data_IF_118348440982
#
_entry.id   IF_118348440982
#
_cell.length_a   1.000
_cell.length_b   1.000
_cell.length_c   1.000
_cell.angle_alpha   90.00
_cell.angle_beta   90.00
_cell.angle_gamma   90.00
#
_symmetry.space_group_name_H-M   'P 1'
#
loop_
_entity.id
_entity.type
_entity.pdbx_description
1 polymer ?
#
# COMPACT_ATOMS: atom_id res chain seq x y z
N UNK A 1 5.15 -0.66 -3.59
CA UNK A 1 4.65 -1.56 -4.08
C UNK A 1 3.73 -2.73 -3.13
N UNK A 2 2.65 -2.14 -2.78
CA UNK A 2 1.86 -2.38 -1.33
C UNK A 2 0.87 -3.49 -2.26
N UNK A 3 0.96 -4.50 -0.98
CA UNK A 3 0.51 -5.50 -0.98
C UNK A 3 -0.57 -5.85 -0.02
N UNK A 4 -1.58 -7.00 0.00
CA UNK A 4 -2.17 -7.53 1.09
C UNK A 4 -1.57 -8.19 1.96
N UNK A 5 -1.39 -8.43 3.02
CA UNK A 5 -0.84 -9.04 4.20
C UNK A 5 -0.41 -10.19 4.12
N UNK A 6 -1.93 -11.11 3.79
CA UNK A 6 -2.11 -12.43 3.53
C UNK A 6 -2.94 -12.78 2.83
N UNK A 7 -2.51 -13.97 1.72
CA UNK A 7 -3.01 -14.82 0.65
C UNK A 7 -4.25 -15.26 1.40
N UNK A 8 -5.29 -14.58 1.64
CA UNK A 8 -6.87 -15.12 2.34
C UNK A 8 -7.74 -14.06 2.23
N UNK A 9 -8.76 -14.26 2.59
CA UNK A 9 -9.96 -13.83 2.39
C UNK A 9 -9.75 -12.32 3.60
N UNK A 10 -10.91 -11.45 3.43
CA UNK A 10 -11.31 -10.14 3.68
C UNK A 10 -10.53 -10.21 5.74
N UNK A 11 -11.28 -11.17 6.26
CA UNK A 11 -10.82 -10.99 7.74
C UNK A 11 -9.34 -11.50 8.25
N UNK A 12 -8.42 -12.12 7.57
CA UNK A 12 -6.84 -12.08 7.59
C UNK A 12 -6.26 -11.03 7.58
N UNK A 13 -6.78 -10.50 6.62
CA UNK A 13 -5.95 -9.26 6.01
C UNK A 13 -6.25 -7.92 7.04
N UNK A 14 -7.50 -7.71 7.56
CA UNK A 14 -7.70 -6.67 8.39
C UNK A 14 -7.35 -7.13 9.81
N UNK A 15 -7.09 -8.68 10.40
CA UNK A 15 -6.85 -8.59 11.63
C UNK A 15 -5.22 -8.09 11.79
N UNK A 16 -4.55 -8.75 10.34
CA UNK A 16 -3.04 -8.90 10.14
C UNK A 16 -2.82 -6.54 10.25
N UNK A 17 -3.66 -5.95 9.72
CA UNK A 17 -3.79 -4.55 9.89
C UNK A 17 -3.47 -4.04 10.97
N UNK A 18 -4.88 -4.71 12.01
CA UNK A 18 -5.14 -4.53 13.31
C UNK A 18 -4.02 -4.46 14.85
N UNK A 19 -3.59 -5.99 14.16
CA UNK A 19 -2.59 -6.82 15.23
C UNK A 19 -1.86 -7.45 14.45
N UNK A 20 -1.39 -6.77 13.58
CA UNK A 20 0.02 -7.46 12.84
C UNK A 20 0.62 -8.85 12.45
N UNK A 21 -0.61 -9.73 12.70
CA UNK A 21 -0.40 -11.15 12.30
C UNK A 21 -1.50 -11.71 12.13
N UNK A 22 -2.33 -12.76 11.14
CA UNK A 22 -3.55 -13.52 11.54
C UNK A 22 -3.32 -14.66 12.21
N UNK A 23 -2.14 -14.79 12.49
CA UNK A 23 -2.01 -16.27 13.97
C UNK A 23 -1.36 -15.38 14.62
N UNK A 24 -1.52 -16.70 15.96
CA UNK A 24 -1.19 -16.45 17.13
C UNK A 24 0.31 -17.05 17.53
N UNK A 25 1.13 -16.22 17.42
CA UNK A 25 2.48 -16.35 17.31
C UNK A 25 2.84 -17.69 18.75
N UNK A 26 2.44 -17.53 19.89
CA UNK A 26 2.44 -18.36 20.82
C UNK A 26 2.29 -19.82 20.85
N UNK A 27 1.45 -20.46 19.71
CA UNK A 27 1.08 -21.34 19.41
C UNK A 27 -0.45 -21.72 20.26
N UNK A 28 -1.10 -20.76 21.13
CA UNK A 28 -1.92 -21.10 22.00
C UNK A 28 -3.34 -19.65 20.89
N UNK A 29 -4.08 -20.46 20.30
CA UNK A 29 -5.27 -19.94 19.53
C UNK A 29 -4.87 -20.35 17.73
N UNK A 30 -5.64 -20.76 16.78
CA UNK A 30 -5.57 -20.80 15.37
C UNK A 30 -5.38 -19.63 14.50
N UNK A 31 -4.88 -20.12 13.17
CA UNK A 31 -4.48 -19.20 11.88
C UNK A 31 -5.65 -19.10 12.00
N UNK A 32 -5.73 -17.51 11.61
CA UNK A 32 -7.24 -17.15 10.65
C UNK A 32 -7.11 -17.30 8.84
N UNK A 33 -7.98 -17.86 8.09
CA UNK A 33 -7.89 -18.36 6.80
C UNK A 33 -8.91 -17.74 5.96
N UNK A 34 -9.76 -17.60 6.56
CA UNK A 34 -11.23 -17.18 6.50
C UNK A 34 -12.15 -16.19 7.20
N UNK A 35 -13.27 -15.90 6.68
CA UNK A 35 -14.48 -14.99 7.52
C UNK A 35 -14.92 -15.69 8.17
N UNK A 36 -14.35 -16.90 8.69
CA UNK A 36 -15.35 -17.53 9.80
C UNK A 36 -14.97 -17.39 11.30
N UNK A 37 -16.19 -16.29 11.22
CA UNK A 37 -16.54 -15.85 12.75
C UNK A 37 -17.28 -16.56 14.43
N UNK A 38 -17.06 -18.05 13.84
CA UNK A 38 -17.72 -18.60 14.60
C UNK A 38 -16.94 -18.91 16.11
N UNK A 39 -17.69 -18.71 17.24
CA UNK A 39 -16.86 -18.86 18.23
C UNK A 39 -16.34 -20.53 18.96
N UNK A 40 -15.55 -20.98 19.26
CA UNK A 40 -14.56 -21.95 19.23
C UNK A 40 -13.66 -21.69 18.00
N UNK A 41 -13.23 -22.89 17.75
CA UNK A 41 -12.39 -23.37 16.54
C UNK A 41 -13.31 -24.49 15.40
N UNK A 42 -13.04 -24.39 13.63
CA UNK A 42 -13.53 -25.05 13.00
C UNK A 42 -12.75 -26.59 13.19
N UNK A 43 -11.20 -26.37 13.60
CA UNK A 43 -10.79 -27.15 13.67
C UNK A 43 -9.41 -26.88 14.39
N UNK A 44 -8.58 -27.79 15.11
CA UNK A 44 -7.60 -27.29 16.05
C UNK A 44 -6.52 -26.62 15.51
N UNK A 45 -6.65 -25.64 16.32
CA UNK A 45 -5.93 -24.18 15.76
C UNK A 45 -6.38 -23.53 14.49
N UNK A 46 -7.27 -24.26 13.99
CA UNK A 46 -7.75 -23.48 12.31
C UNK A 46 -9.42 -22.55 12.90
N UNK A 47 -9.48 -21.16 12.30
CA UNK A 47 -10.26 -20.40 12.27
C UNK A 47 -10.82 -20.37 13.82
N UNK A 48 -9.71 -19.96 14.77
CA UNK A 48 -10.39 -20.21 16.22
C UNK A 48 -10.65 -18.32 16.73
N UNK A 49 -11.83 -18.31 16.86
CA UNK A 49 -12.67 -17.60 17.69
C UNK A 49 -13.23 -17.24 19.26
N UNK A 50 -13.22 -16.53 20.14
CA UNK A 50 -12.12 -15.24 19.97
C UNK A 50 -10.90 -14.82 19.73
N UNK A 51 -10.27 -14.20 19.46
CA UNK A 51 -8.88 -13.95 19.21
C UNK A 51 -7.93 -13.58 20.56
N UNK A 52 -6.96 -13.95 20.74
CA UNK A 52 -6.30 -14.09 22.30
C UNK A 52 -4.61 -13.13 22.29
N UNK A 53 -4.51 -13.08 21.43
CA UNK A 53 -3.44 -11.81 20.95
C UNK A 53 -3.35 -10.51 21.10
N UNK A 54 -2.03 -10.14 21.42
CA UNK A 54 -2.54 -8.32 21.73
C UNK A 54 -2.64 -7.47 20.32
N UNK A 55 -3.55 -6.31 20.45
CA UNK A 55 -3.83 -5.84 19.43
C UNK A 55 -2.66 -4.46 18.87
N UNK A 56 -2.51 -3.91 17.89
CA UNK A 56 -1.87 -2.96 18.02
C UNK A 56 -2.03 -1.48 18.80
N UNK A 57 -3.36 -1.10 18.50
CA UNK A 57 -4.21 -0.16 19.45
C UNK A 57 -3.70 -0.93 21.24
N UNK A 58 -3.77 -1.58 21.49
CA UNK A 58 -3.33 -1.90 22.80
C UNK A 58 -1.98 -1.58 23.65
N UNK A 59 -1.10 -1.37 22.29
CA UNK A 59 0.37 -0.59 22.51
C UNK A 59 0.10 0.38 22.57
N UNK A 60 -0.44 1.08 21.51
CA UNK A 60 -0.68 2.61 22.06
C UNK A 60 -1.53 2.94 22.95
N UNK A 61 -2.35 2.17 23.87
CA UNK A 61 -3.15 2.76 24.53
C UNK A 61 -2.44 2.10 25.93
N UNK A 62 -1.48 1.31 26.00
CA UNK A 62 -0.66 1.89 26.98
C UNK A 62 0.75 2.57 27.28
N UNK A 63 0.98 2.86 26.21
CA UNK A 63 1.74 4.06 25.93
C UNK A 63 1.30 5.43 25.94
N UNK A 64 -0.17 5.51 26.24
CA UNK A 64 -0.85 6.83 26.29
C UNK A 64 -1.19 7.60 24.83
N UNK A 65 -0.92 7.03 24.31
CA UNK A 65 -1.00 7.62 22.48
C UNK A 65 -2.83 7.35 22.39
N UNK A 66 -3.21 8.64 22.21
CA UNK A 66 -4.60 8.90 21.92
C UNK A 66 -4.54 8.26 20.36
N UNK A 67 -5.88 7.42 20.90
CA UNK A 67 -6.49 6.79 19.26
C UNK A 67 -8.24 6.49 19.53
N UNK A 68 -8.87 6.12 18.32
CA UNK A 68 -10.18 5.91 18.25
C UNK A 68 -10.33 5.09 16.55
N UNK A 69 -11.31 4.16 16.46
CA UNK A 69 -11.82 3.88 15.94
C UNK A 69 -13.65 4.88 15.58
N UNK A 70 -13.25 4.92 14.23
CA UNK A 70 -14.56 5.99 14.03
C UNK A 70 -15.28 4.96 12.96
N UNK A 71 -16.21 4.67 13.39
CA UNK A 71 -17.26 3.39 12.80
C UNK A 71 -19.04 3.76 13.26
N UNK A 72 -19.71 3.98 12.04
CA UNK A 72 -21.21 3.77 12.37
C UNK A 72 -21.91 2.23 12.58
N UNK A 73 -23.20 1.80 13.05
CA UNK A 73 -23.20 0.60 13.89
C UNK A 73 -23.37 -0.03 12.48
N UNK A 74 -23.14 0.20 11.41
CA UNK A 74 -23.38 -0.06 10.16
C UNK A 74 -21.72 -0.28 9.51
N UNK A 75 -20.81 -1.01 10.07
CA UNK A 75 -19.47 -1.40 9.99
C UNK A 75 -19.02 -2.33 8.95
N UNK A 76 -20.07 -3.39 8.20
CA UNK A 76 -19.72 -4.21 7.78
C UNK A 76 -18.71 -5.02 8.21
N UNK A 77 -18.71 -5.72 9.38
CA UNK A 77 -18.25 -6.41 10.11
C UNK A 77 -16.27 -6.00 10.10
N UNK A 78 -16.17 -4.97 9.92
CA UNK A 78 -14.92 -4.45 8.91
C UNK A 78 -13.91 -4.08 10.47
N UNK A 79 -14.15 -4.01 11.50
CA UNK A 79 -14.01 -3.52 12.87
C UNK A 79 -13.23 -4.97 13.52
N UNK A 80 -12.33 -5.19 13.34
CA UNK A 80 -11.58 -6.55 13.68
C UNK A 80 -11.31 -6.69 15.50
N UNK A 81 -11.29 -5.54 15.78
CA UNK A 81 -11.27 -5.42 17.27
C UNK A 81 -11.72 -5.98 18.07
N UNK A 82 -13.46 -6.09 17.50
CA UNK A 82 -14.54 -6.29 18.45
C UNK A 82 -14.19 -8.15 18.24
N UNK A 83 -13.64 -8.63 17.56
CA UNK A 83 -13.64 -10.08 17.80
C UNK A 83 -11.94 -10.52 18.83
N UNK A 84 -11.40 -9.84 19.43
CA UNK A 84 -10.58 -9.85 20.29
C UNK A 84 -11.27 -10.12 21.95
N UNK A 85 -10.84 -11.47 22.58
CA UNK A 85 -11.22 -11.85 24.17
C UNK A 85 -11.60 -10.48 24.71
N UNK A 86 -10.06 -9.70 24.80
CA UNK A 86 -9.75 -8.43 25.66
C UNK A 86 -10.76 -7.50 25.22
N UNK A 87 -11.20 -7.17 24.09
CA UNK A 87 -12.24 -6.56 23.57
C UNK A 87 -13.93 -6.57 24.49
N UNK A 88 -14.25 -8.16 23.96
CA UNK A 88 -15.40 -8.70 24.15
C UNK A 88 -15.66 -9.02 25.96
N UNK A 89 -14.42 -8.96 26.47
CA UNK A 89 -14.41 -9.15 28.20
C UNK A 89 -14.66 -7.54 28.46
N UNK A 90 -15.00 -6.22 28.21
CA UNK A 90 -14.65 -5.04 28.92
C UNK A 90 -16.18 -4.38 27.86
N UNK A 91 -16.97 -4.67 26.86
CA UNK A 91 -18.05 -4.82 26.13
C UNK A 91 -18.97 -3.84 26.93
N UNK A 92 -19.24 -4.33 27.74
CA UNK A 92 -20.29 -4.01 28.78
C UNK A 92 -19.81 -2.29 29.85
N UNK A 93 -18.63 -2.14 29.50
CA UNK A 93 -18.04 -1.27 30.24
C UNK A 93 -17.48 0.01 29.42
N UNK A 94 -18.41 1.28 28.99
CA UNK A 94 -18.28 1.87 27.97
C UNK A 94 -17.31 3.08 28.35
N UNK A 95 -16.63 2.81 29.90
CA UNK A 95 -15.66 3.34 30.67
C UNK A 95 -14.40 2.95 30.17
N UNK A 96 -14.47 2.00 30.20
CA UNK A 96 -13.33 1.25 29.51
C UNK A 96 -12.46 1.70 28.22
N UNK A 97 -11.68 2.00 27.78
CA UNK A 97 -10.16 2.35 26.96
C UNK A 97 -10.68 1.62 25.61
N UNK A 98 -10.63 0.25 25.69
CA UNK A 98 -10.91 -0.53 24.82
C UNK A 98 -12.31 -0.72 24.04
N UNK A 99 -13.30 -1.09 24.99
CA UNK A 99 -14.69 -0.39 24.33
C UNK A 99 -14.88 1.32 23.69
N UNK A 100 -14.44 2.05 24.58
CA UNK A 100 -14.48 3.63 24.25
C UNK A 100 -14.13 3.79 22.88
N UNK A 101 -12.73 3.53 22.40
CA UNK A 101 -12.01 3.81 21.33
C UNK A 101 -11.76 2.74 20.39
N UNK A 102 -12.19 1.67 20.86
CA UNK A 102 -12.23 0.40 19.65
C UNK A 102 -13.36 -0.06 19.17
N UNK A 103 -14.36 -0.26 20.43
CA UNK A 103 -15.91 -0.99 20.22
C UNK A 103 -16.63 0.23 20.47
N UNK A 104 -16.48 1.20 19.96
CA UNK A 104 -17.91 2.49 19.98
C UNK A 104 -18.27 2.85 18.86
N UNK A 105 -19.14 3.35 18.82
CA UNK A 105 -19.68 3.84 17.28
C UNK A 105 -20.01 5.23 16.94
N UNK A 106 -18.93 6.38 17.25
CA UNK A 106 -18.81 7.73 17.22
C UNK A 106 -19.45 8.12 15.34
N UNK A 107 -19.39 7.36 14.80
CA UNK A 107 -20.21 7.63 12.93
C UNK A 107 -18.87 8.48 12.68
N UNK A 108 -18.72 8.21 11.07
CA UNK A 108 -18.52 9.16 10.31
C UNK A 108 -18.72 10.47 10.35
N UNK A 109 -19.91 10.88 10.78
CA UNK A 109 -20.29 12.43 10.93
C UNK A 109 -19.35 12.83 12.02
N UNK A 110 -18.76 12.07 13.23
CA UNK A 110 -17.98 12.77 14.34
C UNK A 110 -16.14 12.89 13.12
N UNK A 111 -15.71 11.43 12.97
CA UNK A 111 -14.64 12.04 12.29
C UNK A 111 -14.84 13.05 11.52
N UNK A 112 -15.70 13.35 10.95
CA UNK A 112 -15.29 14.74 10.00
C UNK A 112 -15.12 15.79 10.74
N UNK A 113 -16.19 16.13 11.83
CA UNK A 113 -16.35 17.25 12.65
C UNK A 113 -15.05 17.39 13.68
N UNK A 114 -14.38 16.23 13.63
CA UNK A 114 -13.33 16.37 14.28
C UNK A 114 -12.16 16.86 13.47
N UNK A 115 -11.71 15.95 11.96
CA UNK A 115 -10.99 16.43 11.56
C UNK A 115 -11.15 18.02 10.69
N UNK A 116 -12.34 18.51 10.46
CA UNK A 116 -12.76 20.02 10.31
C UNK A 116 -12.08 20.91 11.83
N UNK A 117 -12.45 20.33 12.28
CA UNK A 117 -11.87 21.21 14.44
C UNK A 117 -10.33 20.85 14.38
N UNK A 118 -10.09 19.59 14.27
CA UNK A 118 -8.49 19.73 14.14
C UNK A 118 -7.91 18.85 15.56
N UNK A 119 -9.24 18.38 15.96
CA UNK A 119 -9.37 17.37 17.27
C UNK A 119 -9.01 15.94 16.98
N UNK A 120 -8.82 15.20 16.03
CA UNK A 120 -8.34 13.94 15.91
C UNK A 120 -7.76 13.95 16.79
N UNK A 121 -7.73 12.16 17.30
CA UNK A 121 -6.64 11.85 17.98
C UNK A 121 -5.71 11.58 17.25
N UNK A 122 -4.58 11.21 17.64
CA UNK A 122 -3.56 10.75 16.98
C UNK A 122 -3.12 9.96 15.90
N UNK A 123 -3.90 8.67 16.42
CA UNK A 123 -4.02 7.90 15.53
C UNK A 123 -5.51 7.60 15.29
N UNK A 124 -6.14 7.66 13.86
CA UNK A 124 -7.70 7.62 13.67
C UNK A 124 -8.25 6.31 12.33
N UNK A 125 -8.60 5.27 13.40
CA UNK A 125 -8.73 4.32 11.98
C UNK A 125 -10.25 4.91 11.59
N UNK A 126 -10.96 4.40 10.49
CA UNK A 126 -11.82 4.93 9.94
C UNK A 126 -12.22 3.57 8.92
N UNK A 127 -13.76 3.25 9.44
CA UNK A 127 -14.05 2.29 8.87
C UNK A 127 -15.91 2.51 7.90
N UNK A 128 -15.87 2.22 6.88
CA UNK A 128 -16.88 2.72 6.31
C UNK A 128 -17.78 1.92 6.73
N UNK A 129 -19.42 2.20 6.15
CA UNK A 129 -20.17 1.53 5.74
C UNK A 129 -20.48 0.69 4.51
N UNK A 130 -21.16 -0.88 5.07
CA UNK A 130 -20.97 -1.65 4.24
C UNK A 130 -21.17 -0.95 2.19
N UNK A 131 -22.22 -0.50 2.59
CA UNK A 131 -22.60 -0.14 0.87
C UNK A 131 -21.53 1.46 0.12
N UNK A 132 -20.69 1.11 0.97
CA UNK A 132 -19.91 2.14 0.61
C UNK A 132 -18.47 1.24 0.55
N UNK A 133 -18.48 0.25 1.26
CA UNK A 133 -17.41 -0.45 0.81
C UNK A 133 -16.53 -0.71 -0.16
N UNK A 134 -17.24 -0.71 -1.77
CA UNK A 134 -16.59 -1.56 -3.03
C UNK A 134 -16.86 -2.82 -2.97
N UNK A 135 -16.85 -3.34 -1.83
CA UNK A 135 -17.07 -5.27 -1.63
C UNK A 135 -18.37 -5.52 -3.17
N UNK A 136 -18.62 -6.40 -3.85
CA UNK A 136 -19.29 -6.90 -4.36
C UNK A 136 -20.68 -7.05 -3.66
N UNK A 137 -21.71 -6.49 -3.80
CA UNK A 137 -22.21 -5.98 -5.46
C UNK A 137 -22.28 -4.69 -4.96
N UNK A 138 -21.41 -3.75 -4.61
CA UNK A 138 -21.54 -2.26 -4.37
C UNK A 138 -20.51 -1.95 -5.27
N UNK A 139 -20.81 -0.18 -5.41
CA UNK A 139 -20.66 0.17 -6.60
C UNK A 139 -19.24 1.14 -6.54
N UNK A 140 -18.12 0.49 -6.92
CA UNK A 140 -16.63 1.60 -6.96
C UNK A 140 -16.39 3.06 -6.95
N UNK A 141 -18.17 3.31 -7.44
CA UNK A 141 -18.14 5.15 -7.79
C UNK A 141 -18.56 5.13 -6.47
N UNK A 142 -19.19 4.78 -5.98
CA UNK A 142 -19.88 5.20 -4.14
C UNK A 142 -18.73 4.99 -3.05
N UNK A 143 -18.04 4.25 -2.68
CA UNK A 143 -16.67 4.26 -2.33
C UNK A 143 -15.88 5.06 -2.97
N UNK A 144 -15.93 5.41 -4.15
CA UNK A 144 -15.16 6.72 -4.84
C UNK A 144 -15.11 7.82 -3.84
N UNK A 145 -16.77 8.12 -3.56
CA UNK A 145 -17.08 8.89 -3.45
C UNK A 145 -16.51 9.50 -1.56
N UNK A 146 -17.18 7.92 -0.67
CA UNK A 146 -16.79 8.02 0.60
C UNK A 146 -15.08 8.25 0.68
N UNK A 147 -13.94 8.00 -0.21
CA UNK A 147 -12.69 8.52 -0.04
C UNK A 147 -12.63 9.90 -0.51
N UNK A 148 -13.48 10.51 -1.44
CA UNK A 148 -13.54 11.83 -1.33
C UNK A 148 -14.34 12.89 -0.26
N UNK A 149 -15.10 12.13 0.32
CA UNK A 149 -15.37 12.91 1.78
C UNK A 149 -14.07 12.83 2.91
N UNK A 150 -13.18 11.81 3.19
CA UNK A 150 -12.67 11.04 4.00
C UNK A 150 -11.39 12.18 3.40
N UNK A 151 -10.89 12.35 2.21
CA UNK A 151 -10.07 13.39 1.76
C UNK A 151 -10.01 14.30 2.34
N UNK A 152 -11.65 15.07 1.49
CA UNK A 152 -11.89 16.65 1.90
C UNK A 152 -11.95 16.69 3.44
N UNK A 153 -12.51 16.00 4.11
CA UNK A 153 -12.26 16.18 5.69
C UNK A 153 -10.84 16.57 6.18
N UNK A 154 -10.19 15.58 5.88
CA UNK A 154 -8.90 15.93 6.43
C UNK A 154 -7.98 16.66 5.67
N UNK A 155 -8.17 17.65 4.51
CA UNK A 155 -7.37 18.26 3.68
C UNK A 155 -8.12 19.49 4.07
N UNK A 156 -9.47 19.82 4.05
CA UNK A 156 -9.73 21.01 4.55
C UNK A 156 -9.68 21.20 6.16
N UNK A 157 -9.51 20.52 6.80
CA UNK A 157 -9.44 20.59 8.27
C UNK A 157 -7.91 20.99 8.97
N UNK A 158 -7.97 22.11 9.89
CA UNK A 158 -7.45 23.07 10.83
C UNK A 158 -5.89 22.27 10.98
N UNK A 159 -5.61 20.53 10.89
CA UNK A 159 -4.73 20.01 11.25
C UNK A 159 -4.04 19.24 10.08
N UNK A 160 -4.71 19.89 8.65
CA UNK A 160 -3.77 19.00 7.82
C UNK A 160 -3.14 18.98 7.20
N UNK A 161 -1.90 20.43 7.32
CA UNK A 161 -0.56 20.62 7.92
C UNK A 161 0.14 19.48 8.74
N UNK A 162 -0.15 19.08 9.77
CA UNK A 162 0.49 18.21 10.50
C UNK A 162 -0.12 16.34 10.11
N UNK A 163 -0.67 16.14 9.17
CA UNK A 163 -1.70 15.06 8.94
C UNK A 163 -1.05 14.27 7.78
N UNK A 164 -1.34 12.48 8.40
CA UNK A 164 -0.58 12.08 7.02
C UNK A 164 -1.70 11.04 7.20
N UNK A 165 -2.91 11.12 5.70
CA UNK A 165 -3.84 9.97 5.20
C UNK A 165 -3.53 8.83 5.05
N UNK A 166 -3.21 8.05 5.44
CA UNK A 166 -3.23 6.65 4.52
C UNK A 166 -4.72 6.09 4.05
N UNK A 167 -4.45 5.64 2.79
CA UNK A 167 -6.17 4.51 2.27
C UNK A 167 -5.38 3.53 1.32
N UNK A 168 -6.12 2.52 2.38
CA UNK A 168 -5.80 1.08 1.62
C UNK A 168 -7.20 0.31 1.13
N UNK A 169 -7.27 -0.84 0.71
CA UNK A 169 -7.66 -1.91 0.34
C UNK A 169 -7.21 -3.21 1.71
N UNK A 170 -8.52 -4.20 2.30
CA UNK A 170 -8.14 -4.51 2.76
C UNK A 170 -7.12 -6.42 1.68
N UNK A 171 -8.44 -6.31 1.18
CA UNK A 171 -7.67 -7.72 -0.08
C UNK A 171 -7.99 -7.23 -1.58
N UNK A 172 -7.94 -8.31 -2.26
CA UNK A 172 -7.74 -7.92 -4.04
C UNK A 172 -9.12 -8.36 -4.93
N UNK A 173 -10.00 -8.73 -3.77
CA UNK A 173 -11.80 -9.11 -4.24
C UNK A 173 -11.54 -10.15 -5.05
N UNK A 174 -10.74 -10.84 -5.22
CA UNK A 174 -10.64 -12.23 -5.69
C UNK A 174 -10.48 -11.96 -7.33
N UNK A 175 -9.66 -10.16 -7.66
CA UNK A 175 -9.69 -9.98 -8.74
C UNK A 175 -7.84 -11.07 -9.32
N UNK A 176 -7.48 -10.83 -10.72
CA UNK A 176 -6.64 -11.21 -10.74
C UNK A 176 -4.97 -9.94 -11.51
N UNK A 177 -4.18 -10.18 -10.10
CA UNK A 177 -2.78 -9.05 -10.66
C UNK A 177 -1.60 -9.87 -11.50
N UNK A 178 -1.20 -8.85 -12.10
CA UNK A 178 0.02 -10.11 -13.08
C UNK A 178 1.01 -9.86 -12.22
N UNK A 179 1.20 -9.12 -11.01
CA UNK A 179 2.61 -9.35 -10.35
C UNK A 179 2.53 -10.39 -9.62
N UNK A 180 3.46 -11.00 -9.06
CA UNK A 180 3.67 -12.12 -8.22
C UNK A 180 3.91 -11.58 -6.94
N UNK A 181 2.81 -12.05 -5.76
CA UNK A 181 3.21 -11.42 -4.83
C UNK A 181 4.80 -12.01 -4.33
N UNK A 182 5.38 -11.02 -3.71
CA UNK A 182 6.78 -11.08 -2.94
C UNK A 182 6.34 -11.74 -1.88
N UNK A 183 6.84 -12.53 -1.64
CA UNK A 183 6.96 -13.82 -0.18
C UNK A 183 8.41 -14.13 0.13
N UNK A 184 8.23 -14.83 1.31
CA UNK A 184 9.67 -15.25 2.17
C UNK A 184 9.75 -16.73 1.47
N UNK A 185 11.48 -17.32 1.53
CA UNK A 185 11.24 -18.03 1.31
C UNK A 185 10.62 -19.55 2.03
N UNK A 186 10.60 -20.60 1.45
CA UNK A 186 9.95 -22.10 2.02
C UNK A 186 10.47 -22.46 3.46
N UNK A 187 9.57 -22.18 4.21
CA UNK A 187 10.28 -22.84 5.94
C UNK A 187 10.39 -21.28 6.92
N UNK A 188 10.25 -20.01 6.01
CA UNK A 188 10.29 -19.10 7.41
C UNK A 188 9.73 -19.21 8.16
N UNK A 189 10.20 -18.89 9.38
CA UNK A 189 8.89 -19.08 10.88
C UNK A 189 8.17 -17.81 10.58
N UNK A 190 6.35 -18.07 10.68
CA UNK A 190 5.37 -16.99 10.51
C UNK A 190 4.88 -16.88 9.22
N UNK A 191 5.72 -17.43 8.43
CA UNK A 191 5.50 -16.53 6.85
C UNK A 191 5.24 -17.82 6.16
N UNK A 192 4.89 -19.08 6.34
CA UNK A 192 4.76 -20.27 5.58
C UNK A 192 4.04 -21.23 6.52
N UNK A 193 2.97 -22.18 6.18
CA UNK A 193 1.87 -22.68 7.07
C UNK A 193 1.91 -24.15 6.24
N UNK A 194 1.84 -25.19 6.55
CA UNK A 194 1.27 -26.16 6.31
C UNK A 194 -0.31 -26.54 5.93
N UNK A 195 -0.90 -26.22 4.59
CA UNK A 195 -2.38 -26.09 4.26
C UNK A 195 -3.19 -27.16 5.48
N UNK A 196 -4.16 -26.36 6.14
CA UNK A 196 -4.85 -27.06 6.98
C UNK A 196 -6.46 -27.90 6.15
N UNK A 197 -6.22 -28.01 5.22
CA UNK A 197 -7.23 -28.31 4.24
C UNK A 197 -6.34 -29.58 3.18
N UNK A 198 -4.70 -29.72 3.32
CA UNK A 198 -4.06 -30.81 2.25
C UNK A 198 -4.81 -31.13 1.43
N UNK A 199 -4.87 -29.82 0.63
CA UNK A 199 -4.73 -29.54 -0.65
C UNK A 199 -3.47 -29.40 -1.47
N UNK A 200 -2.49 -28.43 -0.79
CA UNK A 200 -1.54 -27.77 -1.85
C UNK A 200 -0.28 -27.97 -0.91
N UNK A 201 -0.35 -28.23 0.18
CA UNK A 201 0.91 -28.86 1.05
C UNK A 201 1.36 -27.11 1.96
N UNK A 202 2.82 -27.28 1.61
CA UNK A 202 3.05 -25.75 2.98
C UNK A 202 2.97 -24.69 1.31
N UNK A 203 2.44 -23.86 1.94
CA UNK A 203 2.02 -22.50 1.20
C UNK A 203 2.66 -21.39 1.93
N UNK A 204 2.84 -20.28 1.23
CA UNK A 204 3.32 -18.77 2.09
C UNK A 204 2.00 -18.40 2.75
N UNK A 205 2.34 -17.93 3.57
CA UNK A 205 1.04 -17.18 4.04
C UNK A 205 0.84 -15.66 3.82
N UNK A 206 1.77 -15.05 2.77
CA UNK A 206 1.44 -13.62 2.74
C UNK A 206 3.13 -13.32 2.17
N UNK A 207 3.32 -11.71 2.08
CA UNK A 207 2.71 -10.87 1.39
C UNK A 207 1.37 -11.16 0.65
N UNK A 208 0.51 -11.00 0.05
CA UNK A 208 -0.34 -11.61 -0.82
C UNK A 208 -0.35 -10.57 -2.44
N UNK A 209 -1.44 -10.07 -3.10
CA UNK A 209 -1.83 -9.81 -4.77
C UNK A 209 -1.19 -8.17 -3.72
N UNK A 210 -0.99 -7.44 -4.89
CA UNK A 210 -1.08 -6.05 -4.99
C UNK A 210 -2.45 -5.42 -5.15
N UNK A 211 -2.68 -4.51 -4.16
CA UNK A 211 -4.18 -3.67 -3.49
C UNK A 211 -3.87 -2.30 -3.75
N UNK A 212 -4.40 -1.28 -4.49
CA UNK A 212 -4.27 0.39 -3.79
C UNK A 212 -4.07 0.66 -2.72
N UNK A 213 -2.91 1.93 -2.94
CA UNK A 213 -2.75 2.25 -1.57
C UNK A 213 -1.88 3.73 -2.13
N UNK A 214 -2.54 4.74 -1.03
CA UNK A 214 -2.49 6.13 -1.74
C UNK A 214 -2.14 6.46 -0.06
N UNK A 215 -0.64 7.63 -0.21
CA UNK A 215 -0.85 8.24 0.99
C UNK A 215 -1.21 10.00 0.74
N UNK A 216 -1.94 10.89 1.55
CA UNK A 216 -2.25 12.05 1.38
C UNK A 216 -1.55 13.03 2.01
N UNK A 217 -0.85 13.45 2.00
CA UNK A 217 -0.28 14.34 3.21
C UNK A 217 0.62 15.73 2.40
N UNK A 218 0.90 16.54 2.77
CA UNK A 218 1.58 17.51 2.85
C UNK A 218 2.98 17.06 2.48
N UNK A 219 3.64 16.73 2.99
CA UNK A 219 4.71 15.41 2.77
C UNK A 219 4.70 14.63 1.01
N UNK A 220 3.45 14.16 1.03
CA UNK A 220 3.90 13.43 -0.65
C UNK A 220 3.44 13.94 -1.37
N UNK A 221 3.14 15.14 -1.92
CA UNK A 221 2.81 16.32 -2.56
C UNK A 221 3.81 16.40 -3.89
N UNK A 222 3.01 16.36 -5.01
CA UNK A 222 3.78 15.81 -6.54
C UNK A 222 3.45 14.67 -7.30
N UNK A 223 2.64 13.65 -6.66
CA UNK A 223 2.27 12.84 -7.18
C UNK A 223 3.43 11.67 -7.68
N UNK A 224 3.68 11.23 -6.33
CA UNK A 224 4.94 10.28 -6.37
C UNK A 224 4.29 9.01 -6.67
N UNK A 225 5.28 8.25 -7.09
CA UNK A 225 5.11 6.40 -7.06
C UNK A 225 6.00 6.03 -5.98
N UNK A 226 5.34 5.26 -5.02
CA UNK A 226 6.32 5.05 -4.18
C UNK A 226 6.90 2.94 -4.53
N UNK A 227 7.59 2.68 -4.32
CA UNK A 227 8.36 1.39 -5.08
C UNK A 227 8.52 0.36 -3.82
N UNK A 228 8.97 0.55 -3.36
CA UNK A 228 9.22 -0.20 -2.44
C UNK A 228 8.47 -1.65 -1.69
N UNK A 229 8.43 -2.50 -1.43
CA UNK A 229 7.34 -3.73 -0.77
C UNK A 229 6.89 -3.27 0.24
N UNK A 230 5.58 -3.06 0.42
CA UNK A 230 5.15 -3.31 1.40
C UNK A 230 3.70 -3.64 1.46
N UNK A 231 2.83 -3.72 3.02
CA UNK A 231 2.01 -4.13 2.94
C UNK A 231 1.31 -3.80 4.69
N UNK A 232 -0.08 -4.22 4.74
CA UNK A 232 -0.86 -3.95 6.59
C UNK A 232 0.49 -3.68 7.13
N UNK A 233 1.45 -4.47 7.82
CA UNK A 233 2.52 -4.37 8.76
C UNK A 233 3.02 -3.14 8.09
N UNK A 234 3.47 -2.80 7.03
CA UNK A 234 4.09 -1.37 6.67
C UNK A 234 3.63 -0.13 7.28
N UNK A 235 2.14 -0.18 7.24
CA UNK A 235 1.31 1.11 8.14
C UNK A 235 1.72 0.58 9.45
N UNK A 236 1.41 -0.11 10.47
CA UNK A 236 1.85 -0.37 11.80
C UNK A 236 3.43 -0.19 11.81
N UNK A 237 4.50 -0.38 11.20
CA UNK A 237 5.78 0.06 11.14
C UNK A 237 6.07 1.31 10.72
N UNK A 238 5.26 2.11 10.18
CA UNK A 238 5.17 3.22 9.84
C UNK A 238 4.94 4.37 11.46
N UNK A 239 3.40 3.45 12.14
CA UNK A 239 3.06 4.44 12.75
C UNK A 239 4.21 3.97 14.72
N UNK A 240 4.84 2.89 14.33
CA UNK A 240 5.57 3.13 15.00
C UNK A 240 6.84 3.50 14.59
N UNK A 241 7.82 4.31 13.81
CA UNK A 241 8.51 5.07 13.78
C UNK A 241 8.44 6.43 14.02
N UNK A 242 6.81 6.83 13.63
CA UNK A 242 6.04 8.18 13.73
C UNK A 242 6.45 8.41 15.15
N UNK A 243 5.60 7.54 16.34
CA UNK A 243 5.88 7.72 17.30
C UNK A 243 7.03 7.78 18.38
N UNK A 244 7.52 6.34 17.81
CA UNK A 244 9.20 6.57 18.25
C UNK A 244 9.36 7.99 18.18
N UNK A 245 9.98 8.38 16.99
CA UNK A 245 9.94 10.13 17.22
C UNK A 245 9.58 11.12 17.38
N UNK A 246 8.72 10.79 18.08
CA UNK A 246 7.75 11.74 18.71
C UNK A 246 8.11 11.30 20.52
N UNK A 247 9.26 10.68 20.53
CA UNK A 247 9.60 10.04 22.01
C UNK A 247 8.70 9.16 22.91
N UNK A 248 7.53 8.35 22.21
CA UNK A 248 7.11 7.23 22.55
C UNK A 248 7.74 6.22 22.66
N UNK A 249 7.32 4.90 24.01
CA UNK A 249 8.52 4.11 24.32
C UNK A 249 7.62 2.83 24.44
N UNK A 250 7.98 1.56 23.69
CA UNK A 250 6.87 0.36 23.80
C UNK A 250 5.78 -0.09 22.86
N UNK A 251 6.01 1.04 21.78
CA UNK A 251 4.92 0.98 20.88
C UNK A 251 5.35 -0.22 19.95
N UNK A 252 6.31 -0.68 19.50
CA UNK A 252 6.45 -2.08 18.73
C UNK A 252 5.34 -3.01 18.98
N UNK A 253 5.01 -3.47 17.64
CA UNK A 253 4.25 -4.63 17.99
C UNK A 253 4.85 -5.64 18.08
N UNK A 254 4.81 -6.73 19.29
CA UNK A 254 5.72 -7.89 19.20
C UNK A 254 5.43 -8.93 17.90
N UNK A 255 4.14 -8.78 17.95
CA UNK A 255 3.31 -9.83 16.86
C UNK A 255 3.25 -9.82 15.75
N UNK A 256 4.19 -8.92 15.01
CA UNK A 256 4.83 -8.58 13.49
C UNK A 256 5.97 -9.27 13.10
N UNK A 257 5.47 -10.72 12.12
CA UNK A 257 6.69 -11.50 11.99
C UNK A 257 8.05 -10.64 11.35
N UNK A 258 9.40 -11.45 12.37
CA UNK A 258 10.24 -10.96 11.99
C UNK A 258 10.70 -10.88 10.48
N UNK A 259 10.28 -11.52 9.57
CA UNK A 259 10.82 -11.50 8.17
C UNK A 259 9.94 -10.41 7.33
N UNK A 260 8.57 -9.66 8.05
CA UNK A 260 7.92 -8.65 7.41
C UNK A 260 8.97 -7.57 8.01
N UNK A 261 9.10 -7.57 9.36
CA UNK A 261 9.89 -5.97 9.68
C UNK A 261 11.36 -5.79 8.89
N UNK A 262 12.00 -6.98 8.29
CA UNK A 262 13.43 -6.61 7.81
C UNK A 262 13.27 -6.22 6.77
N UNK A 263 11.84 -7.00 5.77
CA UNK A 263 12.09 -7.31 4.24
C UNK A 263 10.74 -6.23 3.37
N UNK A 264 9.73 -5.75 4.79
CA UNK A 264 9.09 -4.52 4.32
C UNK A 264 8.94 -3.64 4.63
N UNK A 265 8.62 -2.71 3.64
CA UNK A 265 9.35 -0.93 3.87
C UNK A 265 8.32 -0.90 5.43
N UNK A 266 9.05 0.22 6.04
CA UNK A 266 8.25 0.96 7.31
C UNK A 266 7.62 2.54 6.67
N UNK A 267 7.84 2.56 5.21
CA UNK A 267 7.10 3.51 4.68
C UNK A 267 7.26 5.25 4.40
N UNK A 268 8.57 4.90 5.49
CA UNK A 268 9.29 6.86 5.89
C UNK A 268 9.65 7.35 5.14
N UNK A 269 10.16 6.46 3.73
CA UNK A 269 10.83 6.89 2.72
C UNK A 269 9.80 6.94 1.35
N UNK A 270 8.36 7.26 2.10
CA UNK A 270 7.28 7.81 0.87
C UNK A 270 7.21 9.12 0.86
N UNK A 271 8.14 9.74 2.12
CA UNK A 271 7.82 11.19 2.63
C UNK A 271 9.03 12.03 2.45
N UNK A 272 8.46 13.41 1.96
CA UNK A 272 9.95 14.53 2.66
C UNK A 272 9.43 15.45 3.23
N UNK A 273 9.87 14.86 4.27
CA UNK A 273 9.96 15.40 5.50
C UNK A 273 10.44 16.89 5.64
N UNK A 274 11.32 16.83 4.75
CA UNK A 274 12.04 18.57 4.75
C UNK A 274 11.52 19.33 3.38
N UNK A 275 10.80 18.95 2.72
CA UNK A 275 10.08 20.04 1.72
C UNK A 275 8.58 19.69 1.82
N UNK A 276 7.85 19.96 2.86
CA UNK A 276 6.35 20.24 2.88
C UNK A 276 5.66 20.81 1.55
N UNK A 277 4.86 20.69 1.17
CA UNK A 277 4.11 21.21 -0.05
C UNK A 277 2.10 21.37 0.88
N UNK A 278 1.76 22.57 1.49
CA UNK A 278 0.19 22.40 2.00
C UNK A 278 -0.53 22.91 0.93
N UNK A 279 -0.18 23.01 -0.40
CA UNK A 279 -0.95 23.11 -1.78
C UNK A 279 -1.81 22.16 -1.63
N UNK A 280 -3.82 22.11 -2.28
CA UNK A 280 -4.13 20.94 -2.20
C UNK A 280 -4.40 21.15 -4.26
N UNK A 281 -3.95 19.57 -4.59
CA UNK A 281 -4.35 19.09 -5.83
C UNK A 281 -5.80 19.22 -6.05
N UNK A 282 -6.05 19.70 -7.37
CA UNK A 282 -7.57 19.55 -7.76
C UNK A 282 -7.72 18.04 -7.90
N UNK A 283 -8.81 17.62 -7.28
CA UNK A 283 -9.33 16.38 -7.18
C UNK A 283 -10.77 16.28 -7.66
N UNK A 284 -10.32 15.09 -8.79
CA UNK A 284 -12.22 14.81 -9.58
C UNK A 284 -13.06 14.47 -8.44
N UNK A 285 -13.99 14.91 -8.42
CA UNK A 285 -14.77 14.48 -7.30
C UNK A 285 -15.63 13.19 -8.08
N UNK A 286 -16.16 12.39 -7.16
CA UNK A 286 -17.04 10.82 -7.50
C UNK A 286 -18.42 11.73 -7.29
N UNK A 287 -19.44 11.26 -8.37
CA UNK A 287 -20.55 11.36 -7.83
C UNK A 287 -20.97 10.96 -6.35
N UNK A 288 -22.30 11.89 -6.05
CA UNK A 288 -22.79 11.19 -4.62
C UNK A 288 -23.75 9.95 -5.11
N UNK A 289 -23.97 9.11 -3.98
CA UNK A 289 -24.14 7.91 -4.38
C UNK A 289 -25.75 7.70 -3.94
N UNK A 290 -26.78 7.14 -4.60
CA UNK A 290 -28.07 7.25 -4.71
C UNK A 290 -28.77 7.00 -3.53
N UNK A 291 -29.04 7.33 -2.41
CA UNK A 291 -30.35 7.39 -1.81
C UNK A 291 -31.34 7.54 -1.43
N UNK A 292 -31.93 6.90 -0.81
CA UNK A 292 -33.25 6.72 -0.11
C UNK A 292 -33.55 7.21 1.38
N UNK A 293 -33.99 8.39 1.32
CA UNK A 293 -34.23 8.97 2.87
C UNK A 293 -34.95 8.07 3.59
N UNK A 294 -35.80 7.84 3.21
CA UNK A 294 -37.34 6.62 3.32
C UNK A 294 -36.89 5.63 4.94
N UNK A 295 -35.39 5.12 4.03
CA UNK A 295 -34.92 3.74 4.67
C UNK A 295 -34.23 5.19 5.93
N UNK A 296 -34.17 4.06 7.12
CA UNK A 296 -32.82 4.31 8.39
C UNK A 296 -31.81 3.78 7.66
N UNK A 297 -31.25 4.70 8.56
CA UNK A 297 -29.36 4.07 8.04
C UNK A 297 -29.87 2.45 9.16
N UNK A 298 -28.92 1.58 8.44
CA UNK A 298 -28.79 0.79 9.48
C UNK A 298 -28.43 0.56 10.78
N UNK A 299 -29.52 -0.10 11.60
CA UNK A 299 -28.85 0.01 13.03
C UNK A 299 -29.24 -1.05 13.79
N UNK A 300 -29.18 -2.34 13.21
CA UNK A 300 -29.41 -3.64 13.60
C UNK A 300 -28.30 -4.77 13.00
N UNK A 301 -27.37 -4.03 12.28
CA UNK A 301 -25.93 -5.00 12.06
C UNK A 301 -26.13 -6.10 11.62
N UNK A 302 -27.40 -6.25 10.55
CA UNK A 302 -27.53 -7.62 9.97
C UNK A 302 -26.91 -6.76 8.40
N UNK A 303 -25.73 -7.94 8.77
CA UNK A 303 -24.43 -8.18 7.57
C UNK A 303 -24.53 -7.91 6.00
N UNK A 304 -24.56 -6.91 5.35
CA UNK A 304 -24.61 -7.72 3.64
C UNK A 304 -26.10 -7.79 3.16
N UNK A 305 -26.87 -7.16 4.36
CA UNK A 305 -28.43 -6.77 3.80
C UNK A 305 -28.21 -5.47 2.91
N UNK A 306 -28.94 -5.25 1.47
CA UNK A 306 -29.07 -4.39 1.00
C UNK A 306 -30.17 -3.17 1.71
N UNK A 307 -29.76 -2.90 2.71
CA UNK A 307 -31.30 -2.46 3.69
C UNK A 307 -30.58 -0.48 4.41
N UNK A 308 -29.37 -0.18 3.70
CA UNK A 308 -28.94 0.75 4.22
C UNK A 308 -30.04 2.15 3.51
N UNK A 309 -29.67 3.25 3.81
CA UNK A 309 -29.96 4.47 2.76
C UNK A 309 -29.43 4.34 1.50
N UNK A 310 -28.04 3.80 1.22
CA UNK A 310 -27.52 3.79 -0.57
C UNK A 310 -27.76 3.05 -1.06
N UNK A 311 -28.83 2.89 -1.87
CA UNK A 311 -29.42 2.13 -2.86
C UNK A 311 -28.75 1.98 -4.20
N UNK A 312 -27.47 2.28 -4.41
CA UNK A 312 -27.10 2.77 -5.88
C UNK A 312 -26.80 0.68 -6.56
N UNK A 313 -25.97 -0.21 -5.39
CA UNK A 313 -26.52 -1.55 -5.64
C UNK A 313 -27.69 -2.11 -6.18
N UNK A 314 -28.63 -2.26 -5.21
CA UNK A 314 -29.67 -2.32 -5.62
C UNK A 314 -30.78 -1.55 -6.60
N UNK A 315 -30.06 -1.04 -6.67
CA UNK A 315 -31.09 0.41 -8.37
C UNK A 315 -30.19 -0.72 -9.69
N UNK A 316 -28.76 -0.71 -9.57
CA UNK A 316 -28.23 -1.60 -10.45
C UNK A 316 -28.77 -2.68 -10.59
N UNK A 317 -29.02 -3.37 -9.73
CA UNK A 317 -29.25 -5.19 -9.78
C UNK A 317 -30.34 -5.41 -10.45
N UNK A 318 -31.56 -3.97 -9.48
CA UNK A 318 -33.05 -4.32 -10.25
C UNK A 318 -33.02 -3.46 -11.45
N UNK A 319 -31.78 -3.14 -12.50
CA UNK A 319 -32.25 -2.65 -13.21
C UNK A 319 -31.68 -3.35 -14.64
N UNK A 320 -30.66 -3.98 -14.35
CA UNK A 320 -29.92 -4.91 -14.95
C UNK A 320 -30.54 -6.51 -15.09
N UNK A 321 -30.29 -7.27 -15.32
CA UNK A 321 -30.97 -8.41 -15.60
C UNK A 321 -29.78 -9.58 -15.38
N UNK A 322 -28.48 -8.94 -16.21
CA UNK A 322 -26.76 -9.39 -15.60
C UNK A 322 -26.11 -7.76 -15.13
N UNK A 323 -26.03 -8.31 -13.86
CA UNK A 323 -24.80 -7.31 -12.87
C UNK A 323 -23.32 -7.12 -13.33
N UNK A 324 -23.17 -8.36 -13.59
CA UNK A 324 -21.99 -8.42 -13.88
C UNK A 324 -21.50 -8.45 -15.77
N UNK A 325 -20.58 -7.07 -15.42
CA UNK A 325 -20.20 -6.97 -16.71
C UNK A 325 -19.17 -8.03 -17.62
N UNK A 326 -19.32 -8.36 -18.40
CA UNK A 326 -18.43 -9.10 -19.31
C UNK A 326 -16.70 -8.34 -18.87
N UNK A 327 -15.93 -9.70 -18.66
CA UNK A 327 -14.49 -9.21 -18.29
C UNK A 327 -13.92 -8.74 -19.61
N UNK A 328 -13.18 -7.17 -19.02
CA UNK A 328 -12.42 -6.51 -19.92
C UNK A 328 -11.32 -7.19 -20.97
N UNK A 329 -10.65 -8.43 -20.43
CA UNK A 329 -9.88 -8.99 -21.37
C UNK A 329 -10.10 -10.54 -21.84
N UNK A 330 -11.41 -10.90 -21.81
CA UNK A 330 -12.04 -12.24 -22.15
C UNK A 330 -11.58 -12.34 -23.85
N UNK A 331 -11.21 -13.75 -24.67
CA UNK A 331 -11.42 -14.02 -25.79
C UNK A 331 -12.26 -12.54 -26.95
N UNK A 332 -13.08 -12.25 -26.59
CA UNK A 332 -13.53 -11.29 -27.43
C UNK A 332 -13.41 -9.92 -27.23
N UNK A 333 -12.22 -9.33 -26.29
CA UNK A 333 -11.81 -8.18 -26.18
C UNK A 333 -10.84 -7.90 -26.16
N UNK A 334 -10.00 -9.08 -25.88
CA UNK A 334 -8.21 -9.22 -25.87
C UNK A 334 -7.54 -8.26 -26.76
N UNK A 335 -7.58 -7.65 -27.64
CA UNK A 335 -7.56 -6.47 -28.33
C UNK A 335 -7.81 -5.40 -28.26
N UNK A 336 -8.48 -4.75 -27.07
CA UNK A 336 -9.30 -3.58 -26.63
C UNK A 336 -8.06 -2.54 -26.36
N UNK A 337 -8.35 -1.51 -26.96
CA UNK A 337 -7.37 -0.23 -27.16
C UNK A 337 -7.47 0.32 -25.58
N UNK A 338 -6.56 -0.70 -25.05
CA UNK A 338 -5.83 -0.09 -23.39
C UNK A 338 -5.80 1.35 -23.48
N UNK A 339 -5.20 2.49 -24.53
CA UNK A 339 -4.92 3.75 -24.00
C UNK A 339 -5.97 4.35 -24.43
N UNK A 340 -7.40 3.96 -24.52
CA UNK A 340 -8.16 4.52 -24.69
C UNK A 340 -8.62 4.55 -22.79
N UNK A 341 -8.30 3.71 -22.17
CA UNK A 341 -9.09 3.32 -20.62
C UNK A 341 -7.76 3.94 -19.83
N UNK A 342 -6.67 4.26 -20.26
CA UNK A 342 -5.47 4.74 -19.35
C UNK A 342 -5.42 5.67 -19.49
N UNK A 343 -4.41 6.17 -18.81
CA UNK A 343 -4.00 7.82 -19.50
C UNK A 343 -1.95 7.71 -19.36
N UNK A 344 -1.91 7.74 -20.00
CA UNK A 344 -0.60 7.87 -20.73
C UNK A 344 0.31 8.83 -20.08
N UNK A 345 0.80 8.07 -19.23
CA UNK A 345 1.73 9.70 -18.18
C UNK A 345 3.16 9.17 -17.54
N UNK A 346 3.60 10.11 -16.54
CA UNK A 346 4.71 9.45 -15.95
C UNK A 346 4.68 10.28 -14.76
N UNK A 347 5.13 9.59 -13.68
CA UNK A 347 5.24 9.89 -12.10
C UNK A 347 6.72 10.13 -11.93
N UNK A 348 7.25 10.65 -10.70
CA UNK A 348 8.15 10.62 -10.53
C UNK A 348 8.49 9.70 -9.42
N UNK A 349 9.74 8.75 -9.27
CA UNK A 349 9.78 7.47 -8.13
C UNK A 349 10.20 8.00 -6.56
N UNK A 350 9.34 7.33 -6.01
CA UNK A 350 10.37 7.43 -4.14
C UNK A 350 10.92 6.48 -3.87
N UNK A 351 11.61 6.03 -2.63
CA UNK A 351 12.05 4.63 -2.22
C UNK A 351 12.74 3.96 -3.34
N UNK A 352 13.31 2.98 -2.60
CA UNK A 352 13.83 1.72 -3.50
C UNK A 352 13.23 1.30 -4.45
N UNK A 353 13.87 1.58 -5.59
CA UNK A 353 13.39 0.46 -6.68
C UNK A 353 13.49 -0.67 -6.61
N UNK A 354 12.43 -1.21 -7.41
CA UNK A 354 11.79 -2.77 -7.62
C UNK A 354 11.47 -3.20 -9.22
N UNK A 355 11.75 -4.14 -9.58
CA UNK A 355 11.33 -4.35 -11.21
C UNK A 355 10.56 -4.46 -12.06
N UNK A 356 10.46 -4.00 -12.87
CA UNK A 356 9.31 -4.17 -14.07
C UNK A 356 9.09 -3.02 -14.23
N UNK A 357 9.45 -1.96 -14.17
CA UNK A 357 9.45 -0.84 -14.73
C UNK A 357 10.03 -0.12 -15.61
N UNK A 358 9.27 0.65 -16.52
CA UNK A 358 9.80 2.04 -17.51
C UNK A 358 10.54 2.78 -16.53
N UNK A 359 11.61 3.12 -16.41
CA UNK A 359 12.15 4.06 -15.77
C UNK A 359 12.65 5.26 -16.82
N UNK A 360 12.82 6.31 -16.12
CA UNK A 360 13.78 7.54 -17.16
C UNK A 360 15.03 8.09 -16.12
N UNK A 361 16.48 8.16 -16.45
CA UNK A 361 17.23 8.61 -15.33
C UNK A 361 17.63 9.79 -15.57
N UNK A 362 16.37 10.64 -14.75
CA UNK A 362 17.35 12.17 -15.54
C UNK A 362 17.50 12.84 -14.26
N UNK A 363 19.11 13.73 -14.62
CA UNK A 363 19.63 15.19 -13.83
C UNK A 363 20.19 16.57 -15.08
N UNK A 364 19.50 17.33 -14.08
CA UNK A 364 19.83 18.22 -14.24
C UNK A 364 18.81 18.86 -15.71
N UNK A 365 18.08 17.98 -16.49
CA UNK A 365 17.47 18.23 -17.62
C UNK A 365 17.94 17.23 -19.00
N UNK A 366 19.29 16.61 -18.24
CA UNK A 366 19.28 15.31 -19.55
C UNK A 366 18.97 13.97 -18.85
N UNK A 367 18.74 13.05 -19.58
CA UNK A 367 18.08 11.58 -19.50
C UNK A 367 19.33 10.49 -20.36
N UNK A 368 19.48 9.31 -19.22
CA UNK A 368 20.41 8.37 -19.46
C UNK A 368 19.95 7.75 -20.81
N UNK A 369 20.33 7.46 -21.93
CA UNK A 369 19.90 7.18 -23.38
C UNK A 369 20.63 6.50 -23.97
N UNK A 370 19.90 5.49 -24.52
CA UNK A 370 20.39 4.27 -25.55
C UNK A 370 20.50 5.46 -27.08
N UNK A 371 22.06 5.72 -27.65
CA UNK A 371 22.35 6.25 -28.95
C UNK A 371 22.93 5.39 -29.64
N UNK A 372 22.48 4.44 -30.70
CA UNK A 372 23.32 3.87 -31.24
C UNK A 372 23.97 2.61 -30.58
N UNK A 373 23.27 2.05 -29.94
CA UNK A 373 23.97 1.00 -29.01
C UNK A 373 24.65 1.08 -27.93
N UNK A 374 24.73 2.37 -27.85
CA UNK A 374 26.16 3.16 -26.83
C UNK A 374 24.60 3.39 -25.68
N UNK A 375 25.45 3.50 -24.34
CA UNK A 375 24.57 4.20 -22.79
C UNK A 375 24.95 6.15 -23.15
N UNK A 376 24.79 6.65 -23.53
CA UNK A 376 24.94 8.13 -23.28
C UNK A 376 23.89 8.84 -22.66
N UNK A 377 23.65 10.48 -22.91
CA UNK A 377 22.76 11.74 -22.60
C UNK A 377 22.58 12.32 -23.48
N UNK A 378 21.18 12.26 -23.23
CA UNK A 378 20.70 13.06 -24.34
C UNK A 378 19.73 14.16 -23.54
N UNK A 379 18.94 15.61 -23.81
CA UNK A 379 18.14 16.33 -23.31
C UNK A 379 16.90 15.50 -23.09
N UNK A 380 16.36 15.70 -21.76
CA UNK A 380 15.43 14.63 -21.27
C UNK A 380 14.18 15.36 -21.83
N UNK A 381 13.12 14.48 -22.11
CA UNK A 381 12.00 14.96 -22.78
C UNK A 381 11.43 15.30 -21.99
N UNK A 382 10.24 16.33 -22.01
CA UNK A 382 9.25 17.05 -21.03
C UNK A 382 8.58 15.94 -20.74
N UNK A 383 7.66 15.23 -21.16
CA UNK A 383 6.81 14.16 -21.17
C UNK A 383 7.52 13.09 -20.91
N UNK A 384 8.52 12.67 -21.03
CA UNK A 384 9.53 11.48 -20.57
C UNK A 384 9.07 10.33 -21.61
N UNK A 385 9.00 10.96 -22.60
CA UNK A 385 7.48 9.51 -23.53
C UNK A 385 8.87 9.29 -25.08
N UNK A 386 10.04 9.79 -24.68
CA UNK A 386 11.19 9.39 -26.15
C UNK A 386 11.64 7.91 -25.22
N UNK A 387 11.20 6.61 -25.88
CA UNK A 387 12.11 5.39 -25.83
C UNK A 387 13.03 5.06 -25.64
N UNK A 388 14.53 6.13 -26.60
CA UNK A 388 15.61 5.77 -26.09
C UNK A 388 15.56 6.65 -24.35
N UNK A 389 15.08 6.97 -23.98
CA UNK A 389 15.29 6.93 -22.40
C UNK A 389 14.45 6.81 -21.59
N UNK A 390 14.10 5.52 -21.83
CA UNK A 390 13.78 4.28 -20.87
C UNK A 390 14.43 3.68 -21.05
N UNK A 391 14.50 2.96 -19.35
CA UNK A 391 15.31 1.56 -19.40
C UNK A 391 14.07 0.69 -18.43
N UNK A 392 14.41 -1.05 -17.67
CA UNK A 392 14.06 -1.47 -17.38
C UNK A 392 15.22 -2.10 -16.18
N UNK A 393 15.20 -2.22 -15.20
CA UNK A 393 15.66 -2.80 -13.91
C UNK A 393 14.78 -4.24 -13.82
N UNK A 394 16.16 -5.15 -14.03
CA UNK A 394 15.77 -6.35 -13.81
C UNK A 394 16.67 -7.36 -12.54
N UNK A 395 15.94 -7.45 -11.01
CA UNK A 395 16.70 -8.01 -10.23
C UNK A 395 17.44 -9.12 -10.42
N UNK A 396 18.31 -9.64 -9.82
CA UNK A 396 19.48 -10.79 -9.85
C UNK A 396 19.43 -11.15 -8.17
N UNK A 397 18.95 -12.54 -8.25
CA UNK A 397 18.68 -13.12 -7.26
C UNK A 397 17.59 -13.41 -6.44
N UNK A 398 17.47 -13.44 -5.49
CA UNK A 398 16.02 -13.17 -5.11
C UNK A 398 15.37 -12.00 -4.84
N UNK A 399 13.99 -12.27 -3.93
CA UNK A 399 13.29 -11.40 -4.64
C UNK A 399 13.75 -9.91 -3.22
N UNK A 400 14.89 -9.83 -2.45
CA UNK A 400 15.09 -9.27 -1.49
C UNK A 400 16.51 -8.69 -2.52
N UNK A 401 17.11 -9.14 -3.19
CA UNK A 401 18.28 -8.66 -3.55
C UNK A 401 18.30 -7.04 -4.45
N UNK A 402 19.39 -6.20 -3.77
CA UNK A 402 19.46 -5.17 -4.41
C UNK A 402 20.21 -4.90 -5.81
N UNK A 403 20.62 -5.99 -6.24
CA UNK A 403 21.74 -5.94 -7.72
C UNK A 403 20.54 -6.22 -8.70
N UNK A 404 20.92 -5.43 -9.88
CA UNK A 404 19.98 -5.11 -10.84
C UNK A 404 21.02 -5.40 -12.11
N UNK A 405 20.31 -6.00 -13.17
CA UNK A 405 20.84 -5.48 -14.50
C UNK A 405 19.95 -4.63 -14.81
N UNK A 406 20.29 -3.65 -16.20
CA UNK A 406 19.73 -2.70 -16.51
C UNK A 406 19.09 -2.96 -18.13
N UNK A 407 17.95 -3.40 -18.86
CA UNK A 407 17.96 -3.68 -20.41
C UNK A 407 17.49 -1.87 -20.87
N UNK A 408 17.39 -1.60 -21.91
CA UNK A 408 16.87 -0.32 -23.16
C UNK A 408 15.39 -0.85 -23.34
N UNK A 409 14.73 -0.34 -23.25
CA UNK A 409 12.93 -0.22 -23.49
C UNK A 409 13.24 -0.25 -25.07
N UNK A 410 14.47 0.27 -25.62
CA UNK A 410 14.13 0.20 -27.24
C UNK A 410 14.48 -0.70 -27.76
N UNK A 411 15.43 -1.69 -27.37
CA UNK A 411 15.52 -2.73 -28.24
C UNK A 411 15.94 -4.12 -27.63
N UNK A 412 15.87 -3.80 -26.06
CA UNK A 412 16.27 -5.35 -24.62
C UNK A 412 17.65 -5.22 -24.59
N UNK A 413 18.58 -4.61 -25.19
CA UNK A 413 19.68 -4.41 -24.97
C UNK A 413 20.38 -4.41 -23.98
N UNK A 414 20.98 -4.97 -22.65
CA UNK A 414 21.38 -4.79 -21.39
C UNK A 414 22.62 -3.79 -21.03
N UNK A 415 22.66 -2.72 -20.22
CA UNK A 415 23.73 -2.19 -20.19
C UNK A 415 25.59 -3.23 -19.84
N UNK A 416 25.86 -3.03 -20.78
CA UNK A 416 27.65 -3.41 -20.19
C UNK A 416 28.49 -2.88 -20.01
N UNK A 417 29.81 -3.73 -20.41
CA UNK A 417 31.39 -2.80 -19.99
C UNK A 417 31.45 -1.80 -20.80
N UNK A 418 32.19 -0.58 -20.35
CA UNK A 418 32.37 0.61 -21.04
C UNK A 418 31.20 1.48 -21.82
N UNK A 419 29.88 1.23 -21.28
CA UNK A 419 28.68 2.09 -22.01
C UNK A 419 28.15 1.08 -22.79
N UNK A 420 28.57 0.25 -23.43
CA UNK A 420 28.17 -0.72 -24.46
C UNK A 420 26.65 -1.20 -24.41
N UNK A 421 25.96 -1.28 -25.35
CA UNK A 421 24.50 -2.27 -24.77
C UNK A 421 24.69 -3.92 -25.78
N UNK A 422 24.63 -4.81 -24.92
CA UNK A 422 24.92 -5.93 -25.28
C UNK A 422 23.74 -6.93 -24.72
N UNK A 423 23.85 -8.39 -25.25
CA UNK A 423 22.60 -9.11 -25.42
C UNK A 423 23.15 -9.78 -23.59
N UNK A 424 21.32 -10.10 -22.99
CA UNK A 424 21.60 -10.63 -21.45
C UNK A 424 22.95 -11.92 -20.91
N UNK A 425 22.90 -12.56 -22.31
CA UNK A 425 24.19 -13.78 -21.82
C UNK A 425 25.27 -13.20 -21.46
N UNK A 426 25.91 -12.15 -22.74
CA UNK A 426 27.26 -11.73 -22.44
C UNK A 426 26.76 -10.51 -21.13
N UNK A 427 26.28 -9.60 -20.69
CA UNK A 427 26.10 -9.08 -19.26
C UNK A 427 25.76 -10.14 -18.15
N UNK A 428 25.71 -11.06 -18.15
CA UNK A 428 25.57 -11.84 -17.12
C UNK A 428 26.69 -12.97 -16.96
N UNK A 429 27.37 -12.89 -17.65
CA UNK A 429 28.91 -13.59 -18.54
C UNK A 429 29.97 -12.72 -17.36
N UNK A 430 30.07 -11.10 -17.87
CA UNK A 430 30.81 -10.68 -18.09
C UNK A 430 31.17 -9.51 -17.23
N UNK A 431 29.81 -8.78 -17.35
CA UNK A 431 29.89 -7.66 -16.63
C UNK A 431 30.12 -7.63 -15.32
N UNK A 432 30.14 -6.10 -14.50
CA UNK A 432 29.95 -6.36 -12.85
C UNK A 432 28.44 -5.58 -12.69
N UNK A 433 28.17 -6.91 -11.72
CA UNK A 433 26.37 -6.24 -11.05
C UNK A 433 26.60 -4.59 -10.45
N UNK A 434 25.27 -4.24 -11.25
CA UNK A 434 24.86 -3.35 -10.59
C UNK A 434 24.58 -3.27 -9.18
N UNK A 435 25.33 -3.07 -7.98
CA UNK A 435 24.72 -2.97 -6.71
C UNK A 435 24.10 -1.41 -6.37
N UNK A 436 22.74 -1.42 -6.22
CA UNK A 436 22.19 0.23 -5.92
C UNK A 436 21.87 0.33 -5.02
N UNK A 437 22.73 0.77 -3.67
CA UNK A 437 21.98 0.77 -2.10
C UNK A 437 21.69 2.26 -2.27
N UNK A 438 19.77 2.47 -2.72
CA UNK A 438 19.73 3.25 -2.41
C UNK A 438 18.71 3.42 -1.00
N UNK A 439 19.10 4.17 -0.03
CA UNK A 439 18.50 4.47 0.87
C UNK A 439 18.00 5.70 1.93
N UNK A 440 17.96 6.48 1.52
CA UNK A 440 17.43 8.13 1.55
C UNK A 440 17.21 9.29 0.78
N UNK A 441 15.87 9.94 1.13
CA UNK A 441 15.89 10.72 -0.27
C UNK A 441 16.23 11.68 -0.10
N UNK A 442 17.59 12.20 -0.19
CA UNK A 442 18.25 13.11 -0.39
C UNK A 442 19.42 12.87 -1.95
N UNK A 443 19.58 14.53 -2.35
CA UNK A 443 20.43 14.44 -3.55
C UNK A 443 21.81 13.61 -3.17
N UNK A 444 22.25 12.86 -3.76
CA UNK A 444 23.47 11.72 -4.17
C UNK A 444 24.16 12.58 -4.83
N UNK A 445 25.39 13.25 -4.47
CA UNK A 445 26.82 13.61 -4.82
C UNK A 445 27.75 12.11 -5.18
N UNK A 446 27.06 11.36 -4.26
CA UNK A 446 28.55 9.81 -4.25
C UNK A 446 28.40 8.69 -4.71
N UNK A 447 27.61 8.35 -5.21
CA UNK A 447 27.09 7.11 -5.94
C UNK A 447 27.72 6.75 -7.52
N UNK A 448 28.04 8.06 -8.02
CA UNK A 448 28.46 7.77 -9.27
C UNK A 448 30.09 7.54 -9.45
N UNK A 449 30.37 7.56 -8.24
CA UNK A 449 31.84 7.38 -7.85
C UNK A 449 32.52 5.72 -8.29
N UNK A 450 31.51 4.86 -8.08
CA UNK A 450 31.55 3.32 -8.15
C UNK A 450 31.13 2.94 -9.64
N UNK A 451 30.23 3.59 -10.04
CA UNK A 451 30.01 3.66 -11.82
C UNK A 451 30.89 4.03 -12.79
N UNK A 452 31.95 4.71 -12.18
CA UNK A 452 33.12 5.67 -12.69
C UNK A 452 34.78 5.26 -12.03
N UNK A 453 34.43 3.22 -11.55
CA UNK A 453 35.60 3.35 -10.95
C UNK A 453 36.25 1.59 -11.74
N UNK A 454 36.39 2.39 -13.31
CA UNK A 454 37.96 1.93 -13.87
C UNK A 454 37.98 2.34 -14.99
N UNK A 455 38.59 3.67 -15.13
CA UNK A 455 39.04 4.61 -16.16
C UNK A 455 38.35 5.00 -17.25
N UNK A 456 37.58 6.66 -16.21
CA UNK A 456 36.90 7.38 -16.47
C UNK A 456 37.29 8.83 -15.57
N UNK A 457 38.60 9.72 -16.34
CA UNK A 457 38.77 10.81 -15.76
C UNK A 457 37.72 11.77 -16.50
N UNK A 458 35.82 11.94 -16.14
CA UNK A 458 35.32 13.12 -16.93
C UNK A 458 35.47 14.09 -15.19
N UNK A 459 36.77 15.08 -15.81
CA UNK A 459 36.84 16.49 -15.03
C UNK A 459 35.71 17.46 -14.69
N UNK A 460 34.24 17.16 -14.11
CA UNK A 460 33.68 18.65 -14.61
C UNK A 460 33.89 19.55 -13.36
N UNK A 461 34.05 20.79 -14.06
CA UNK A 461 34.66 22.02 -13.07
C UNK A 461 33.52 22.54 -11.70
N UNK A 462 34.50 22.97 -10.94
CA UNK A 462 34.11 23.88 -10.00
C UNK A 462 32.67 23.83 -9.10
N UNK A 463 33.20 23.83 -7.69
CA UNK A 463 32.47 23.04 -6.12
C UNK A 463 31.42 24.21 -5.75
N UNK A 464 31.12 25.46 -6.59
CA UNK A 464 29.98 26.53 -5.53
C UNK A 464 28.57 25.86 -6.21
N UNK A 465 28.31 25.22 -6.87
CA UNK A 465 27.00 25.63 -7.60
C UNK A 465 25.91 24.44 -7.84
N UNK A 466 26.68 22.84 -7.36
CA UNK A 466 24.97 22.55 -6.84
C UNK A 466 24.81 22.07 -5.89
N UNK A 467 23.45 23.16 -5.35
CA UNK A 467 22.77 22.60 -4.12
C UNK A 467 21.40 22.60 -4.53
N UNK A 468 20.44 22.27 -5.51
CA UNK A 468 19.50 22.13 -6.83
C UNK A 468 19.25 21.02 -7.48
N UNK A 469 19.93 19.91 -8.04
CA UNK A 469 19.74 19.36 -8.71
C UNK A 469 19.62 17.54 -8.39
N UNK A 470 18.22 17.59 -7.91
CA UNK A 470 18.10 16.04 -7.24
C UNK A 470 17.87 14.93 -8.15
N UNK A 471 18.81 13.97 -8.31
CA UNK A 471 18.54 12.64 -9.72
C UNK A 471 16.59 12.67 -9.64
N UNK A 472 15.87 12.71 -10.94
CA UNK A 472 14.52 12.46 -11.32
C UNK A 472 14.63 11.03 -11.84
N UNK A 473 13.86 10.46 -11.28
CA UNK A 473 13.56 9.13 -11.71
C UNK A 473 12.10 8.86 -11.89
N UNK A 474 11.74 8.85 -13.13
CA UNK A 474 10.12 8.87 -13.71
C UNK A 474 9.79 7.67 -14.08
N UNK A 475 8.80 7.23 -13.37
CA UNK A 475 8.16 5.80 -14.37
C UNK A 475 7.07 5.95 -15.15
N UNK A 476 6.78 5.62 -16.43
CA UNK A 476 5.59 5.18 -17.24
C UNK A 476 4.66 4.85 -16.65
N UNK A 477 3.37 5.54 -16.50
CA UNK A 477 1.68 4.44 -16.25
C UNK A 477 1.74 3.57 -17.27
#
# INVERSE_FOLDING_TARGET
MYQEAVLAATDPNRIAWMASTPNNLDGNGGMILDNSATPGCEKPHLNCYPFTWKTVPEYWQAANVSWQVYQDADNFEDNMLAYFQQYQAVDNDTSNPLTKHGNSYPGLDKFYADAKAGTLPMISYIVGPAELSEHAPYLPSDGGWLINQVVDAVTTGTSYKDTVLMISYDEVGGYGDHVTPFHASAGTAGEWIDDPYGLVGETPVGPGFRIPFFVVSPWTRGGHVFTEHADHGSQIMFVEQWLEALGYNNIQSKELPPWRREHMSNLVNAFDFDNPDYSLPNVTQAPAPLRDLSQPEPTDGLIGALSGNYIGAAKCQSTYPNSQPPVPYGPDNANANMSALTEEGFKPVRGALTEGRYLTFEFGGWALSNVNSFVSITKATSQHNDIRQRWILHQQGDGDSKVFTISSALNGQYIGSGLTLESEVAVLSNSPLLIWEMGRGIPWPEAMGSFFSSSCRLSLLSQEGCRSSALRITRRS
#
